data_IF_346602759132
#
_entry.id   IF_346602759132
#
_cell.length_a   1.000
_cell.length_b   1.000
_cell.length_c   1.000
_cell.angle_alpha   90.00
_cell.angle_beta   90.00
_cell.angle_gamma   90.00
#
_symmetry.space_group_name_H-M   'P 1'
#
loop_
_entity.id
_entity.type
_entity.pdbx_description
1 polymer ?
#
# COMPACT_ATOMS: atom_id res chain seq x y z
N UNK A 1 10.05 12.29 -17.57
CA UNK A 1 11.04 11.30 -17.28
C UNK A 1 10.89 10.02 -18.17
N UNK A 2 11.76 9.10 -18.76
CA UNK A 2 11.46 8.24 -20.01
C UNK A 2 10.90 7.04 -19.18
N UNK A 3 9.98 6.55 -19.72
CA UNK A 3 9.43 5.36 -18.88
C UNK A 3 10.26 4.02 -18.55
N UNK A 4 11.37 3.88 -19.27
CA UNK A 4 12.81 3.22 -18.47
C UNK A 4 12.92 3.62 -17.67
N UNK A 5 12.59 4.23 -16.90
CA UNK A 5 13.01 4.91 -15.27
C UNK A 5 12.42 4.40 -14.29
N UNK A 6 10.79 4.59 -15.12
CA UNK A 6 9.78 3.85 -13.56
C UNK A 6 9.90 2.42 -13.77
N UNK A 7 9.95 1.67 -15.47
CA UNK A 7 9.85 0.21 -15.00
C UNK A 7 10.92 -0.25 -13.95
N UNK A 8 12.28 0.52 -14.84
CA UNK A 8 13.51 0.22 -13.09
C UNK A 8 13.23 0.14 -12.06
N UNK A 9 12.33 1.69 -12.00
CA UNK A 9 12.23 1.61 -10.21
C UNK A 9 11.29 0.28 -9.26
N UNK A 10 10.34 -0.10 -10.65
CA UNK A 10 9.47 -1.10 -10.15
C UNK A 10 9.67 -2.45 -9.93
N UNK A 11 10.93 -2.84 -10.88
CA UNK A 11 11.65 -3.89 -10.82
C UNK A 11 12.37 -4.12 -9.94
N UNK A 12 13.55 -3.12 -9.23
CA UNK A 12 14.39 -3.30 -8.27
C UNK A 12 13.65 -3.97 -6.84
N UNK A 13 12.26 -2.84 -7.02
CA UNK A 13 11.76 -2.99 -5.49
C UNK A 13 10.85 -4.35 -5.68
N UNK A 14 10.66 -4.91 -6.84
CA UNK A 14 10.01 -5.90 -6.55
C UNK A 14 10.77 -7.04 -6.61
N UNK A 15 12.04 -7.33 -7.18
CA UNK A 15 12.77 -8.12 -6.75
C UNK A 15 13.16 -8.59 -5.07
N UNK A 16 12.49 -7.21 -4.37
CA UNK A 16 13.14 -7.59 -2.93
C UNK A 16 11.71 -7.82 -2.30
N UNK A 17 10.84 -8.38 -3.36
CA UNK A 17 9.24 -8.78 -3.39
C UNK A 17 9.47 -10.08 -1.41
N UNK A 18 8.80 -9.10 -0.40
CA UNK A 18 8.97 -9.56 0.91
C UNK A 18 7.83 -9.66 1.50
N UNK A 19 7.05 -10.53 2.11
CA UNK A 19 5.51 -10.64 2.89
C UNK A 19 6.04 -10.52 4.67
N UNK A 20 5.40 -9.39 4.64
CA UNK A 20 5.02 -8.90 6.42
C UNK A 20 4.41 -10.29 7.28
N UNK A 21 5.10 -11.07 8.02
CA UNK A 21 4.07 -12.00 8.72
C UNK A 21 3.51 -11.53 10.23
N UNK A 22 2.47 -11.25 10.22
CA UNK A 22 1.85 -10.73 11.32
C UNK A 22 1.79 -11.73 12.56
N UNK A 23 1.77 -11.90 13.72
CA UNK A 23 2.20 -12.59 14.93
C UNK A 23 0.64 -13.32 15.09
N UNK A 24 -0.65 -12.08 15.00
CA UNK A 24 -2.04 -12.39 15.06
C UNK A 24 -2.58 -12.93 13.76
N UNK A 25 -1.92 -12.92 12.57
CA UNK A 25 -2.58 -14.07 11.18
C UNK A 25 -2.78 -14.96 11.01
N UNK A 26 -3.95 -15.65 11.90
CA UNK A 26 -4.79 -16.67 11.85
C UNK A 26 -5.64 -16.70 10.48
N UNK A 27 -4.87 -17.41 9.48
CA UNK A 27 -6.06 -17.33 7.94
C UNK A 27 -6.72 -17.78 8.25
N UNK A 28 -7.66 -18.41 9.63
CA UNK A 28 -8.67 -19.51 10.18
C UNK A 28 -10.37 -18.15 10.50
N UNK A 29 -9.94 -17.51 9.65
CA UNK A 29 -11.40 -16.29 9.41
C UNK A 29 -12.35 -16.57 8.52
N UNK A 30 -13.02 -17.65 8.37
CA UNK A 30 -14.11 -17.62 7.08
C UNK A 30 -15.54 -16.89 7.75
N UNK A 31 -14.94 -15.78 8.01
CA UNK A 31 -15.72 -14.78 8.55
C UNK A 31 -15.84 -13.49 7.16
N UNK A 32 -16.88 -12.91 6.45
CA UNK A 32 -16.56 -11.87 5.57
C UNK A 32 -15.83 -10.69 6.26
N UNK A 33 -15.16 -10.38 5.94
CA UNK A 33 -14.51 -8.95 5.96
C UNK A 33 -15.20 -7.44 6.15
N UNK A 34 -15.32 -7.37 7.59
CA UNK A 34 -16.60 -5.90 7.72
C UNK A 34 -15.64 -4.99 7.79
N UNK A 35 -15.92 -3.56 7.36
CA UNK A 35 -14.86 -2.72 7.33
C UNK A 35 -15.81 -2.03 8.98
N UNK A 36 -14.94 -1.93 10.17
CA UNK A 36 -15.39 -1.63 10.93
C UNK A 36 -14.87 -0.44 11.45
N UNK A 37 -15.56 0.84 11.47
CA UNK A 37 -14.99 1.93 12.14
C UNK A 37 -14.70 1.91 13.48
N UNK A 38 -14.01 2.45 14.63
CA UNK A 38 -13.60 2.18 15.43
C UNK A 38 -13.96 3.84 16.24
N UNK A 39 -14.74 3.66 17.77
CA UNK A 39 -14.72 5.05 18.19
C UNK A 39 -13.30 5.83 18.67
N UNK A 40 -12.38 5.76 17.89
CA UNK A 40 -10.92 6.50 17.85
C UNK A 40 -10.96 7.77 18.21
N UNK A 41 -11.23 8.47 19.69
CA UNK A 41 -11.08 9.48 20.23
C UNK A 41 -9.58 9.95 19.55
N UNK A 42 -9.84 11.08 18.31
CA UNK A 42 -8.50 11.39 17.53
C UNK A 42 -8.14 12.39 18.44
N UNK A 43 -6.95 12.43 18.84
CA UNK A 43 -6.22 13.61 19.87
C UNK A 43 -6.34 14.90 19.59
N UNK A 44 -6.58 15.76 20.23
CA UNK A 44 -6.62 17.22 19.40
C UNK A 44 -5.82 17.61 18.46
N UNK A 45 -4.01 17.23 18.93
CA UNK A 45 -3.04 17.82 18.33
C UNK A 45 -3.32 17.25 16.88
N UNK A 46 -3.81 15.89 16.46
CA UNK A 46 -3.93 15.38 15.12
C UNK A 46 -5.00 16.40 14.29
N UNK A 47 -6.12 16.85 15.14
CA UNK A 47 -7.24 17.45 14.54
C UNK A 47 -6.99 18.82 13.52
N UNK A 48 -5.48 19.49 14.31
CA UNK A 48 -5.49 21.08 13.60
C UNK A 48 -4.14 20.24 12.59
N UNK A 49 -4.00 18.75 12.37
CA UNK A 49 -2.91 18.44 10.99
C UNK A 49 -4.04 18.54 9.89
N UNK A 50 -3.29 19.12 8.19
CA UNK A 50 -3.73 18.91 7.22
C UNK A 50 -4.08 17.61 6.63
N UNK A 51 -5.01 17.08 6.28
CA UNK A 51 -5.58 15.95 6.08
C UNK A 51 -4.51 14.41 5.54
N UNK A 52 -3.64 15.27 4.54
CA UNK A 52 -1.89 14.51 4.44
C UNK A 52 -0.86 14.16 5.75
N UNK A 53 -1.10 15.56 6.00
CA UNK A 53 0.04 15.24 7.68
C UNK A 53 -0.48 14.33 8.54
N UNK A 54 -2.08 14.36 8.96
CA UNK A 54 -2.45 13.55 9.73
C UNK A 54 -2.80 11.84 8.96
N UNK A 55 -3.04 11.59 8.00
CA UNK A 55 -2.64 10.13 7.21
C UNK A 55 -1.03 9.56 7.69
N UNK A 56 -0.05 10.71 6.81
CA UNK A 56 1.36 10.68 7.73
C UNK A 56 1.89 10.09 8.95
N UNK A 57 0.89 10.94 9.63
CA UNK A 57 1.54 11.01 11.07
C UNK A 57 0.53 9.16 11.41
N UNK A 58 -0.68 8.87 10.86
CA UNK A 58 -1.30 7.71 11.67
C UNK A 58 -0.16 7.09 11.02
N UNK A 59 0.09 6.82 9.53
CA UNK A 59 0.47 5.79 8.70
C UNK A 59 1.93 5.69 9.48
N UNK A 60 2.60 6.07 9.83
CA UNK A 60 4.31 6.01 10.74
C UNK A 60 3.88 5.70 12.35
N UNK A 61 3.03 6.12 12.90
CA UNK A 61 2.54 5.53 13.91
C UNK A 61 2.19 3.84 14.03
N UNK A 62 1.55 3.41 12.81
CA UNK A 62 1.39 2.27 13.19
C UNK A 62 2.09 1.35 12.45
N UNK A 63 2.95 1.90 10.96
CA UNK A 63 4.35 1.59 10.80
C UNK A 63 5.12 0.69 11.82
N UNK A 64 5.55 1.97 12.96
CA UNK A 64 6.42 1.98 14.13
C UNK A 64 5.94 0.71 14.87
N UNK A 65 4.64 0.57 15.15
CA UNK A 65 3.84 -0.53 15.57
C UNK A 65 4.07 -1.46 15.04
N UNK A 66 3.76 -1.97 13.92
CA UNK A 66 3.60 -3.48 12.77
C UNK A 66 5.50 -3.33 13.67
N UNK A 67 6.65 -2.63 13.09
CA UNK A 67 7.86 -3.20 13.30
C UNK A 67 8.67 -3.54 14.70
N UNK A 68 7.58 -3.08 15.37
CA UNK A 68 7.72 -3.43 16.98
C UNK A 68 7.44 -4.74 17.27
N UNK A 69 5.78 -5.17 16.70
CA UNK A 69 5.20 -6.50 17.01
C UNK A 69 6.16 -7.57 16.16
N UNK A 70 6.65 -7.18 14.55
CA UNK A 70 7.57 -8.28 13.92
C UNK A 70 8.63 -8.86 14.21
N UNK A 71 8.88 -7.26 15.30
CA UNK A 71 10.47 -7.36 15.53
C UNK A 71 11.36 -6.98 13.68
N UNK A 72 10.63 -6.41 12.51
CA UNK A 72 10.97 -6.30 11.31
C UNK A 72 11.28 -5.06 11.31
N UNK A 73 12.26 -4.23 11.09
CA UNK A 73 13.04 -3.00 10.91
C UNK A 73 12.07 -2.48 9.32
N UNK A 74 12.42 -3.83 8.13
CA UNK A 74 12.13 -3.59 7.25
C UNK A 74 10.67 -4.10 6.63
N UNK A 75 10.18 -3.31 6.09
CA UNK A 75 8.39 -3.96 5.94
C UNK A 75 8.13 -2.98 3.96
N UNK A 76 7.55 -4.09 3.66
CA UNK A 76 6.89 -4.36 2.50
C UNK A 76 5.40 -4.67 2.95
N UNK A 77 4.68 -3.45 2.46
CA UNK A 77 2.84 -3.45 2.43
C UNK A 77 2.62 -3.14 0.85
N UNK A 78 1.48 -3.60 0.80
CA UNK A 78 0.66 -3.22 -0.49
C UNK A 78 0.18 -1.76 -0.54
N UNK A 79 0.54 -1.08 -1.34
CA UNK A 79 -0.18 0.21 -1.43
C UNK A 79 -1.42 0.62 -2.61
N UNK A 80 -2.41 1.02 -2.47
CA UNK A 80 -2.94 1.25 -3.42
C UNK A 80 -2.74 3.10 -4.00
N UNK A 81 -2.09 3.24 -5.01
CA UNK A 81 -1.89 4.31 -5.67
C UNK A 81 -3.18 4.84 -5.84
N UNK A 82 -3.55 6.50 -5.61
CA UNK A 82 -4.21 7.33 -5.58
C UNK A 82 -4.46 7.61 -7.51
N UNK A 83 -5.11 7.51 -8.24
CA UNK A 83 -5.53 7.53 -9.70
C UNK A 83 -5.26 8.97 -10.46
N UNK A 84 -3.90 9.38 -10.52
CA UNK A 84 -3.17 10.30 -11.66
C UNK A 84 -4.39 10.40 -12.73
N UNK A 85 -4.46 12.22 -12.83
CA UNK A 85 -4.97 12.62 -14.27
C UNK A 85 -4.46 11.59 -15.44
N UNK A 86 -3.46 11.12 -15.83
CA UNK A 86 -3.42 10.59 -16.62
C UNK A 86 -4.31 8.74 -16.61
N UNK A 87 -4.59 8.50 -15.48
CA UNK A 87 -5.25 7.02 -15.46
C UNK A 87 -6.40 7.51 -14.92
N UNK A 88 -6.72 8.85 -14.41
CA UNK A 88 -8.33 9.39 -14.35
C UNK A 88 -9.15 9.15 -15.55
N UNK A 89 -9.86 7.75 -14.94
CA UNK A 89 -11.33 8.25 -16.19
C UNK A 89 -11.50 6.89 -17.21
N UNK A 90 -9.54 6.21 -17.42
CA UNK A 90 -9.43 4.97 -18.11
C UNK A 90 -9.31 3.56 -17.57
N UNK A 91 -10.66 3.57 -17.43
CA UNK A 91 -11.21 2.10 -16.90
C UNK A 91 -10.47 0.81 -17.88
N UNK A 92 -10.21 0.81 -19.31
CA UNK A 92 -9.35 -0.05 -19.73
C UNK A 92 -7.84 -0.35 -19.30
N UNK A 93 -7.10 0.91 -19.05
CA UNK A 93 -5.84 1.32 -18.29
C UNK A 93 -5.69 0.45 -17.16
N UNK A 94 -6.81 0.25 -16.10
CA UNK A 94 -6.82 0.03 -15.02
C UNK A 94 -6.67 -1.85 -14.83
N UNK A 95 -6.87 -2.44 -15.80
CA UNK A 95 -6.40 -3.81 -16.12
C UNK A 95 -5.24 -4.36 -16.57
N UNK A 96 -4.72 -3.33 -17.22
CA UNK A 96 -3.39 -3.67 -17.17
C UNK A 96 -1.87 -3.02 -16.67
N UNK A 97 -2.59 -2.33 -15.75
CA UNK A 97 -1.79 -1.92 -14.39
C UNK A 97 -1.85 -2.57 -13.43
N UNK A 98 -0.91 -2.87 -12.34
CA UNK A 98 -1.29 -2.93 -10.95
C UNK A 98 -1.71 -2.16 -9.40
N UNK A 99 -3.19 -2.87 -9.79
CA UNK A 99 -3.87 -2.12 -8.47
C UNK A 99 -3.41 -1.62 -7.48
N UNK A 100 -2.27 -2.34 -6.86
CA UNK A 100 -1.56 -2.18 -6.00
C UNK A 100 0.11 -2.44 -5.97
N UNK A 101 0.83 -1.66 -5.49
CA UNK A 101 2.16 -1.22 -5.54
C UNK A 101 2.83 -1.73 -4.25
N UNK A 102 4.22 -2.09 -4.16
CA UNK A 102 4.76 -2.05 -3.06
C UNK A 102 4.82 -1.19 -2.56
N UNK A 103 4.89 -0.62 -0.92
CA UNK A 103 5.21 0.29 -0.29
C UNK A 103 6.63 -0.42 0.45
N UNK A 104 7.77 -0.07 0.36
CA UNK A 104 8.80 -0.08 0.86
C UNK A 104 9.32 0.61 1.77
N UNK A 105 9.23 0.27 3.13
CA UNK A 105 9.83 1.34 4.08
C UNK A 105 10.87 0.94 5.28
N UNK A 106 11.81 1.58 5.59
CA UNK A 106 12.92 1.16 6.48
C UNK A 106 12.39 1.96 8.13
N UNK A 107 12.19 1.77 9.09
CA UNK A 107 11.62 2.01 10.67
C UNK A 107 12.58 1.33 11.61
N UNK A 108 13.54 2.13 11.91
CA UNK A 108 15.05 1.94 12.65
C UNK A 108 14.06 1.86 14.30
N UNK A 109 14.92 1.06 14.63
CA UNK A 109 13.75 0.49 16.34
C UNK A 109 15.03 1.91 17.04
N UNK A 110 16.08 2.33 16.56
CA UNK A 110 16.57 3.77 17.49
C UNK A 110 15.84 4.82 17.38
N UNK A 111 15.09 5.07 16.39
CA UNK A 111 14.82 6.18 15.08
C UNK A 111 13.22 6.49 16.23
N UNK A 112 13.89 7.67 16.58
CA UNK A 112 12.56 8.88 16.83
C UNK A 112 11.10 8.96 16.25
N UNK A 113 10.15 9.00 16.37
CA UNK A 113 9.47 9.02 15.99
C UNK A 113 9.39 10.35 14.62
N UNK A 114 9.81 11.27 14.66
CA UNK A 114 10.10 12.29 14.06
C UNK A 114 11.14 11.61 12.70
N UNK A 115 11.80 10.98 13.02
CA UNK A 115 12.46 10.18 11.88
C UNK A 115 12.21 9.53 11.09
N UNK A 116 10.66 8.68 11.85
CA UNK A 116 10.09 7.59 11.78
C UNK A 116 9.02 8.14 10.35
N UNK A 117 8.35 9.54 10.82
CA UNK A 117 7.37 10.41 9.99
C UNK A 117 8.42 10.85 8.63
N UNK A 118 9.65 10.92 8.61
CA UNK A 118 10.60 11.64 7.31
C UNK A 118 10.55 10.74 6.29
N UNK A 119 10.71 9.24 6.92
CA UNK A 119 10.97 8.06 6.30
C UNK A 119 9.62 7.77 5.08
N UNK A 120 8.36 8.09 6.12
CA UNK A 120 6.76 8.20 5.85
C UNK A 120 6.50 9.22 4.66
N UNK A 121 6.92 10.31 4.73
CA UNK A 121 6.82 11.42 3.89
C UNK A 121 7.45 11.08 2.20
N UNK A 122 8.68 10.67 2.20
CA UNK A 122 9.61 9.87 1.81
C UNK A 122 9.37 9.21 0.75
N UNK A 123 8.58 8.32 1.25
CA UNK A 123 8.41 7.09 0.63
C UNK A 123 6.73 7.43 -0.12
N UNK A 124 5.91 8.34 0.53
CA UNK A 124 4.64 8.91 -0.14
C UNK A 124 5.10 9.78 -1.05
N UNK A 125 6.23 10.23 -1.38
CA UNK A 125 6.38 10.84 -2.40
C UNK A 125 7.25 10.19 -3.54
N UNK A 126 7.75 9.00 -3.36
CA UNK A 126 8.46 8.34 -4.58
C UNK A 126 7.22 7.37 -5.12
N UNK A 127 5.88 7.03 -4.01
CA UNK A 127 4.95 6.72 -4.74
C UNK A 127 4.21 7.22 -5.17
N UNK A 128 4.04 8.80 -5.54
CA UNK A 128 2.98 9.67 -5.93
C UNK A 128 3.58 9.97 -7.18
N UNK A 129 5.14 9.95 -6.94
CA UNK A 129 5.86 9.97 -8.28
C UNK A 129 5.88 8.91 -9.04
N UNK A 130 6.31 7.47 -8.85
CA UNK A 130 6.01 6.24 -9.95
C UNK A 130 4.35 6.23 -10.03
N UNK A 131 3.38 6.21 -8.77
CA UNK A 131 2.34 5.78 -9.82
C UNK A 131 2.29 4.27 -9.37
N UNK A 132 2.07 3.94 -10.46
CA UNK A 132 2.55 2.56 -10.59
C UNK A 132 3.36 1.43 -11.55
N UNK A 133 3.03 0.47 -12.33
CA UNK A 133 3.67 -0.49 -13.37
C UNK A 133 2.44 -1.47 -13.86
N UNK A 134 3.09 -1.53 -15.45
CA UNK A 134 2.63 -2.61 -15.81
C UNK A 134 1.94 -3.96 -16.14
N UNK A 135 1.25 -4.43 -15.49
CA UNK A 135 0.97 -6.03 -14.89
C UNK A 135 2.17 -7.50 -15.65
N UNK A 136 2.14 -6.76 -16.97
CA UNK A 136 3.27 -7.38 -18.37
C UNK A 136 4.34 -7.84 -17.55
N UNK A 137 5.29 -6.67 -16.99
CA UNK A 137 6.60 -6.53 -16.36
C UNK A 137 6.92 -8.43 -15.45
N UNK A 138 6.19 -8.60 -14.52
CA UNK A 138 6.26 -9.77 -14.16
C UNK A 138 6.01 -10.78 -14.32
N UNK A 139 5.34 -10.68 -15.87
CA UNK A 139 5.35 -11.92 -16.66
C UNK A 139 7.06 -12.02 -17.32
N UNK A 140 7.05 -10.61 -17.97
CA UNK A 140 8.78 -10.22 -19.25
C UNK A 140 10.08 -10.40 -17.86
N UNK A 141 10.07 -10.26 -16.49
CA UNK A 141 11.16 -10.12 -15.93
C UNK A 141 11.48 -11.50 -15.33
N UNK A 142 12.43 -12.43 -15.74
CA UNK A 142 13.11 -13.65 -15.39
C UNK A 142 12.91 -13.45 -14.13
N UNK A 143 13.59 -12.91 -12.97
CA UNK A 143 13.89 -12.52 -12.01
C UNK A 143 12.38 -12.39 -10.74
N UNK A 144 11.51 -11.91 -11.25
CA UNK A 144 10.20 -11.90 -10.65
C UNK A 144 9.33 -12.97 -11.29
N UNK A 145 8.95 -13.65 -12.36
CA UNK A 145 8.60 -14.34 -12.87
C UNK A 145 8.00 -15.77 -11.99
N UNK A 146 9.34 -16.23 -11.37
CA UNK A 146 9.56 -17.55 -10.51
C UNK A 146 8.84 -17.22 -9.28
N UNK A 147 8.18 -16.09 -8.68
CA UNK A 147 7.17 -15.60 -7.30
C UNK A 147 6.34 -15.81 -7.66
N UNK A 148 5.38 -16.84 -7.41
CA UNK A 148 3.82 -17.10 -7.42
C UNK A 148 3.06 -15.71 -6.87
N UNK A 149 3.41 -15.60 -6.02
CA UNK A 149 2.48 -14.56 -4.52
C UNK A 149 2.74 -12.80 -5.62
N UNK A 150 3.48 -12.62 -6.36
CA UNK A 150 3.24 -11.52 -7.61
C UNK A 150 2.38 -11.43 -8.69
N UNK A 151 1.71 -13.06 -9.00
CA UNK A 151 1.32 -12.96 -9.78
C UNK A 151 -0.39 -12.72 -9.82
N UNK A 152 -0.42 -12.48 -8.10
CA UNK A 152 -2.07 -12.16 -7.99
C UNK A 152 -2.17 -10.90 -7.81
N UNK A 153 -3.80 -10.85 -7.90
CA UNK A 153 -3.80 -9.14 -8.39
C UNK A 153 -3.36 -8.51 -6.58
N UNK A 154 -3.31 -8.93 -5.70
CA UNK A 154 -3.20 -8.94 -4.05
C UNK A 154 -2.09 -9.23 -3.74
N UNK A 155 -0.65 -9.53 -3.91
CA UNK A 155 0.17 -10.33 -3.71
C UNK A 155 0.62 -10.06 -1.95
N UNK A 156 0.50 -9.13 -1.65
CA UNK A 156 0.79 -8.28 0.03
C UNK A 156 -0.87 -8.76 0.95
N UNK A 157 -0.74 -9.47 1.51
CA UNK A 157 -1.38 -10.09 2.98
C UNK A 157 -2.01 -8.25 3.26
N UNK A 158 -1.24 -7.58 3.70
CA UNK A 158 -1.42 -6.25 4.39
C UNK A 158 -1.42 -5.11 3.37
N UNK A 159 -2.34 -3.96 3.43
CA UNK A 159 -1.78 -3.06 2.62
C UNK A 159 -2.50 -1.83 3.13
N UNK A 160 -2.66 -0.71 2.82
CA UNK A 160 -3.12 0.55 2.83
C UNK A 160 -3.48 1.23 1.90
N UNK A 161 -4.45 1.88 2.07
CA UNK A 161 -5.36 3.00 1.29
C UNK A 161 -6.00 4.06 1.55
N UNK A 162 -5.51 5.34 1.10
CA UNK A 162 -5.42 6.69 1.63
C UNK A 162 -7.28 7.19 1.14
N UNK A 163 -8.53 6.97 1.76
CA UNK A 163 -9.46 7.71 0.79
C UNK A 163 -9.60 8.92 1.25
N UNK A 164 -9.85 10.13 0.34
CA UNK A 164 -10.51 11.47 0.42
C UNK A 164 -11.73 11.15 1.46
N UNK A 165 -12.16 12.04 2.30
CA UNK A 165 -13.81 12.18 1.95
C UNK A 165 -14.52 12.45 0.87
N UNK A 166 -14.68 11.41 0.40
CA UNK A 166 -16.13 11.37 -0.32
C UNK A 166 -16.79 10.40 0.17
N UNK A 167 -17.40 10.31 0.88
CA UNK A 167 -18.51 9.30 1.58
C UNK A 167 -19.35 9.15 0.50
N UNK A 168 -19.06 8.35 -0.46
CA UNK A 168 -20.26 7.37 -1.11
C UNK A 168 -20.17 6.07 -0.61
N UNK A 169 -20.42 5.35 0.34
CA UNK A 169 -21.03 3.83 0.85
C UNK A 169 -22.18 3.73 -0.60
N UNK A 170 -21.67 3.44 -1.49
CA UNK A 170 -22.44 3.10 -2.83
C UNK A 170 -21.84 2.03 -3.87
N UNK A 171 -20.77 1.07 -3.30
CA UNK A 171 -20.46 0.21 -4.21
C UNK A 171 -19.87 -0.84 -3.66
N UNK A 172 -20.88 -1.39 -2.69
CA UNK A 172 -20.56 -2.61 -2.52
C UNK A 172 -21.82 -3.66 -2.32
N UNK A 173 -22.45 -3.35 -2.90
CA UNK A 173 -23.91 -4.48 -3.08
C UNK A 173 -24.10 -4.44 -4.57
N UNK A 174 -23.20 -4.85 -5.58
CA UNK A 174 -23.80 -5.41 -7.23
C UNK A 174 -22.75 -5.85 -7.57
N UNK A 175 -22.26 -7.12 -7.40
CA UNK A 175 -21.70 -8.28 -7.74
C UNK A 175 -21.34 -9.40 -7.51
N UNK A 176 -22.81 -9.89 -6.93
CA UNK A 176 -22.88 -11.44 -6.64
C UNK A 176 -24.11 -12.12 -7.41
N UNK A 177 -23.79 -11.70 -8.74
CA UNK A 177 -24.44 -12.95 -9.51
C UNK A 177 -23.88 -12.75 -11.03
N UNK A 178 -22.91 -14.15 -11.52
CA UNK A 178 -23.00 -14.59 -12.54
C UNK A 178 -21.63 -15.02 -13.22
N UNK A 179 -21.36 -16.05 -12.84
CA UNK A 179 -20.59 -17.35 -13.60
C UNK A 179 -19.10 -17.02 -13.55
#
# INVERSE_FOLDING_TARGET
>A
MSRSSREEFWRQRLEQFKIVQLPFSTLEGKAPATWQSTAWLMPGALAELSPTDRAEFLLAAWLVYLARITGESELQLGWTPVPNGSRAGAKALEVLVASVVPMAITIGFDNNFAEARTAVAAEFAQLNEQDTFARDLIARCPTLSGVEALRLRRPWPVGVTVTGESCSAAEESASSSSF
#
